data_IF_456118321141
#
_entry.id   IF_456118321141
#
_cell.length_a   1.000
_cell.length_b   1.000
_cell.length_c   1.000
_cell.angle_alpha   90.00
_cell.angle_beta   90.00
_cell.angle_gamma   90.00
#
_symmetry.space_group_name_H-M   'P 1'
#
loop_
_entity.id
_entity.type
_entity.pdbx_description
1 polymer ?
#
# COMPACT_ATOMS: atom_id res chain seq x y z
N UNK A 1 -6.94 7.83 -13.08
CA UNK A 1 -8.28 6.45 -13.92
C UNK A 1 -7.96 7.84 -15.22
N UNK A 2 -7.54 6.22 -16.25
CA UNK A 2 -7.86 6.78 -17.72
C UNK A 2 -8.78 6.78 -17.99
N UNK A 3 -9.54 7.63 -18.62
CA UNK A 3 -11.09 7.42 -19.27
C UNK A 3 -10.83 7.85 -20.54
N UNK A 4 -11.19 7.06 -21.28
CA UNK A 4 -11.72 6.74 -23.13
C UNK A 4 -12.45 6.40 -23.53
N UNK A 5 -13.61 6.84 -23.55
CA UNK A 5 -15.12 6.36 -23.87
C UNK A 5 -15.36 6.11 -25.55
N UNK A 6 -14.10 6.54 -26.28
CA UNK A 6 -14.55 5.74 -27.87
C UNK A 6 -14.46 4.20 -27.22
N UNK A 7 -13.92 3.75 -26.95
CA UNK A 7 -13.58 2.37 -25.76
C UNK A 7 -14.73 2.05 -25.62
N UNK A 8 -15.78 2.89 -24.92
CA UNK A 8 -17.09 2.49 -24.04
C UNK A 8 -18.08 1.79 -24.71
N UNK A 9 -18.93 0.88 -24.10
CA UNK A 9 -19.42 0.20 -25.22
C UNK A 9 -21.09 0.13 -23.75
N UNK A 10 -21.56 1.18 -23.44
CA UNK A 10 -22.21 1.51 -22.32
C UNK A 10 -22.91 0.53 -21.60
N UNK A 11 -22.31 -0.66 -21.07
CA UNK A 11 -22.44 -1.75 -20.22
C UNK A 11 -23.20 -0.62 -19.16
N UNK A 12 -22.79 0.33 -18.70
CA UNK A 12 -23.34 0.65 -16.59
C UNK A 12 -22.47 -0.11 -16.05
N UNK A 13 -21.81 -0.96 -16.04
CA UNK A 13 -21.10 -1.83 -14.94
C UNK A 13 -20.39 -0.52 -14.26
N UNK A 14 -19.62 0.61 -14.43
CA UNK A 14 -18.80 1.65 -13.59
C UNK A 14 -19.54 2.46 -12.95
N UNK A 15 -21.07 2.61 -13.55
CA UNK A 15 -22.16 3.07 -12.55
C UNK A 15 -23.00 2.66 -11.89
N UNK A 16 -22.88 1.26 -12.25
CA UNK A 16 -23.48 0.18 -11.02
C UNK A 16 -22.53 -0.07 -9.69
N UNK A 17 -21.01 -0.35 -10.01
CA UNK A 17 -20.30 -0.42 -9.13
C UNK A 17 -20.23 0.64 -7.91
N UNK A 18 -20.35 2.10 -8.88
CA UNK A 18 -19.68 3.34 -8.17
C UNK A 18 -21.34 3.45 -6.72
N UNK A 19 -22.13 3.14 -7.35
CA UNK A 19 -23.63 3.29 -6.64
C UNK A 19 -24.19 2.22 -5.49
N UNK A 20 -23.87 0.77 -6.37
CA UNK A 20 -24.13 -0.38 -5.25
C UNK A 20 -23.17 -0.90 -4.51
N UNK A 21 -21.95 -0.81 -4.81
CA UNK A 21 -21.18 -1.52 -3.91
C UNK A 21 -20.25 0.01 -3.13
N UNK A 22 -19.67 1.06 -4.06
CA UNK A 22 -19.12 2.18 -3.39
C UNK A 22 -19.99 3.13 -2.62
N UNK A 23 -21.00 3.18 -2.88
CA UNK A 23 -22.30 3.85 -2.38
C UNK A 23 -21.97 5.74 -2.46
N UNK A 24 -20.66 5.96 -3.54
CA UNK A 24 -20.68 7.74 -3.92
C UNK A 24 -21.64 7.89 -5.05
N UNK A 25 -22.07 7.17 -5.52
CA UNK A 25 -22.60 8.14 -6.95
C UNK A 25 -21.96 9.03 -8.15
N UNK A 26 -20.94 8.54 -7.59
CA UNK A 26 -19.79 9.73 -8.03
C UNK A 26 -19.89 9.96 -10.03
N UNK A 27 -20.64 8.84 -10.77
CA UNK A 27 -20.60 9.05 -12.09
C UNK A 27 -21.71 8.53 -12.37
N UNK A 28 -22.39 8.85 -13.40
CA UNK A 28 -24.23 8.60 -13.99
C UNK A 28 -23.64 8.50 -16.13
N UNK A 29 -24.99 8.44 -15.78
CA UNK A 29 -25.24 8.38 -17.87
C UNK A 29 -25.72 9.84 -17.96
N UNK A 30 -25.45 10.39 -19.17
CA UNK A 30 -25.91 11.78 -19.58
C UNK A 30 -26.56 11.65 -20.89
N UNK A 31 -27.25 12.01 -21.74
CA UNK A 31 -27.94 11.73 -22.68
C UNK A 31 -28.77 10.69 -23.11
N UNK A 32 -28.90 10.63 -24.13
CA UNK A 32 -30.13 9.17 -24.45
C UNK A 32 -29.27 8.44 -25.85
N UNK A 33 -30.14 7.15 -25.76
CA UNK A 33 -29.60 6.70 -27.09
C UNK A 33 -28.26 6.42 -27.61
N UNK A 34 -27.83 6.78 -28.70
CA UNK A 34 -26.54 6.74 -29.54
C UNK A 34 -26.03 7.59 -28.32
N UNK A 35 -25.88 8.97 -28.13
CA UNK A 35 -25.39 9.80 -27.49
C UNK A 35 -25.07 9.54 -26.13
N UNK A 36 -25.70 8.51 -25.86
CA UNK A 36 -25.52 7.66 -23.93
C UNK A 36 -24.11 8.42 -24.23
N UNK A 37 -23.47 8.88 -22.82
CA UNK A 37 -22.26 8.59 -22.12
C UNK A 37 -21.87 8.92 -20.82
N UNK A 38 -21.03 8.56 -20.26
CA UNK A 38 -20.43 8.09 -19.06
C UNK A 38 -19.96 9.19 -18.48
N UNK A 39 -20.89 10.09 -17.78
CA UNK A 39 -19.92 11.66 -16.90
C UNK A 39 -19.95 11.69 -15.47
N UNK A 40 -19.82 12.92 -14.68
CA UNK A 40 -20.02 13.02 -13.71
C UNK A 40 -20.96 14.25 -13.34
N UNK A 41 -21.49 14.74 -12.34
CA UNK A 41 -22.34 15.69 -12.55
C UNK A 41 -21.86 17.20 -13.00
N UNK A 42 -22.45 17.76 -13.78
CA UNK A 42 -22.14 19.08 -14.57
C UNK A 42 -21.38 18.66 -15.41
N UNK A 43 -21.03 17.03 -16.05
CA UNK A 43 -19.37 17.21 -16.63
C UNK A 43 -18.46 18.03 -16.40
N UNK A 44 -18.19 17.81 -14.65
CA UNK A 44 -16.90 17.93 -13.95
C UNK A 44 -15.58 17.16 -14.59
N UNK A 45 -14.87 17.58 -13.80
CA UNK A 45 -13.82 16.79 -13.46
C UNK A 45 -13.79 15.68 -11.86
N UNK A 46 -13.44 13.96 -12.12
CA UNK A 46 -13.89 13.40 -10.86
C UNK A 46 -13.05 13.86 -10.04
N UNK A 47 -12.27 14.65 -9.65
CA UNK A 47 -11.52 15.24 -8.52
C UNK A 47 -12.43 16.10 -7.60
N UNK A 48 -13.70 17.32 -8.31
CA UNK A 48 -14.31 17.89 -7.78
C UNK A 48 -15.84 17.72 -7.74
N UNK A 49 -15.80 15.79 -8.20
CA UNK A 49 -16.69 15.17 -8.13
C UNK A 49 -17.30 14.52 -6.46
N UNK A 50 -18.00 13.93 -6.14
CA UNK A 50 -18.21 12.70 -5.21
C UNK A 50 -17.14 11.40 -4.85
N UNK A 51 -16.14 11.50 -5.85
CA UNK A 51 -15.45 10.41 -6.13
C UNK A 51 -14.79 10.30 -5.11
N UNK A 52 -13.85 9.23 -4.48
CA UNK A 52 -13.18 9.27 -3.47
C UNK A 52 -12.72 8.00 -3.91
N UNK A 53 -11.70 8.03 -5.44
CA UNK A 53 -10.82 7.31 -5.91
C UNK A 53 -10.82 5.75 -5.43
N UNK A 54 -11.77 4.88 -5.48
CA UNK A 54 -11.27 3.71 -4.93
C UNK A 54 -11.06 2.69 -6.08
N UNK A 55 -11.26 3.28 -7.09
CA UNK A 55 -10.71 2.66 -8.45
C UNK A 55 -12.04 1.25 -8.72
N UNK A 56 -12.36 0.64 -8.22
CA UNK A 56 -13.75 -0.13 -8.68
C UNK A 56 -14.07 -0.43 -9.44
N UNK A 57 -14.29 1.35 -10.71
CA UNK A 57 -15.35 1.26 -11.67
C UNK A 57 -14.09 1.09 -12.96
N UNK A 58 -12.55 0.79 -12.63
CA UNK A 58 -11.53 0.27 -13.30
C UNK A 58 -11.74 -1.07 -13.31
N UNK A 59 -11.92 -1.59 -12.14
CA UNK A 59 -11.79 -3.04 -11.92
C UNK A 59 -12.50 -4.17 -12.73
N UNK A 60 -14.17 -3.05 -12.90
CA UNK A 60 -15.16 -3.89 -13.97
C UNK A 60 -14.79 -3.14 -15.35
N UNK A 61 -14.28 -2.46 -15.43
CA UNK A 61 -14.33 -1.71 -16.76
C UNK A 61 -13.88 -3.16 -18.11
N UNK A 62 -14.79 -3.55 -18.84
CA UNK A 62 -14.15 -4.77 -19.58
C UNK A 62 -13.08 -4.21 -21.23
N UNK A 63 -13.52 -3.13 -21.10
CA UNK A 63 -12.94 -2.52 -22.47
C UNK A 63 -11.72 -1.85 -22.26
N UNK A 64 -11.17 -1.48 -21.16
CA UNK A 64 -10.37 -0.14 -20.61
C UNK A 64 -10.70 0.86 -20.98
N UNK A 65 -11.90 1.24 -21.73
CA UNK A 65 -12.54 2.82 -21.22
C UNK A 65 -12.48 3.38 -19.64
N UNK A 66 -11.95 3.04 -18.75
CA UNK A 66 -11.94 3.39 -17.87
C UNK A 66 -10.28 2.44 -17.04
N UNK A 67 -9.18 2.75 -16.86
CA UNK A 67 -7.83 2.26 -16.86
C UNK A 67 -6.93 2.54 -15.69
N UNK A 68 -6.16 1.33 -15.21
CA UNK A 68 -5.30 2.34 -14.74
C UNK A 68 -3.95 2.10 -15.17
N UNK A 69 -4.01 3.97 -14.98
CA UNK A 69 -2.64 4.58 -15.10
C UNK A 69 -1.09 4.27 -14.52
N UNK A 70 -1.75 3.68 -13.56
CA UNK A 70 -0.13 3.14 -13.13
C UNK A 70 0.43 1.54 -13.49
N UNK A 71 -0.76 1.14 -13.93
CA UNK A 71 -0.85 -0.55 -14.69
C UNK A 71 -0.10 0.22 -16.06
N UNK A 72 -0.75 1.10 -16.80
CA UNK A 72 -0.41 1.44 -17.88
C UNK A 72 0.72 1.84 -18.05
N UNK A 73 1.48 2.43 -17.44
CA UNK A 73 2.61 3.27 -17.46
C UNK A 73 4.16 1.95 -17.32
N UNK A 74 3.91 0.92 -16.85
CA UNK A 74 4.49 -0.44 -16.76
C UNK A 74 4.40 -1.15 -18.14
N UNK A 75 3.26 -0.40 -19.19
CA UNK A 75 3.46 -1.42 -20.53
C UNK A 75 4.57 -1.63 -21.25
N UNK A 76 5.66 -0.99 -21.02
CA UNK A 76 6.85 -0.95 -22.02
C UNK A 76 7.94 -1.90 -21.17
N UNK A 77 7.38 -2.29 -19.38
CA UNK A 77 8.43 -3.37 -19.57
C UNK A 77 8.19 -4.82 -19.64
N UNK A 78 8.71 -5.48 -20.66
CA UNK A 78 9.29 -7.16 -20.74
C UNK A 78 8.40 -7.87 -19.69
N UNK A 79 7.95 -9.10 -20.38
CA UNK A 79 7.82 -10.20 -18.93
C UNK A 79 6.23 -10.27 -19.18
N UNK A 80 5.30 -11.10 -18.74
CA UNK A 80 4.54 -11.62 -17.97
C UNK A 80 4.10 -11.06 -16.70
N UNK A 81 2.62 -10.82 -16.64
CA UNK A 81 2.03 -10.03 -15.16
C UNK A 81 2.03 -11.47 -14.67
N UNK A 82 2.84 -11.70 -13.44
CA UNK A 82 2.79 -12.62 -12.14
C UNK A 82 1.36 -12.15 -11.09
N UNK A 83 0.90 -13.02 -10.84
CA UNK A 83 -0.12 -12.27 -9.74
C UNK A 83 0.18 -13.16 -8.49
N UNK A 84 0.70 -12.15 -7.27
CA UNK A 84 1.12 -12.95 -6.10
C UNK A 84 -0.64 -12.29 -4.69
N UNK A 85 -1.06 -13.32 -4.59
CA UNK A 85 -1.97 -13.17 -2.87
C UNK A 85 -1.31 -12.25 -1.93
N UNK A 86 -1.68 -11.15 -1.56
CA UNK A 86 -1.11 -10.45 -0.04
C UNK A 86 -2.55 -9.86 0.22
N UNK A 87 -2.08 -9.73 1.63
CA UNK A 87 -2.86 -8.46 2.54
C UNK A 87 -2.58 -7.27 2.41
N UNK A 88 -3.38 -6.15 2.13
CA UNK A 88 -3.04 -4.58 2.21
C UNK A 88 -2.69 -4.19 3.55
N UNK A 89 -1.94 -3.54 3.61
CA UNK A 89 -0.86 -2.80 4.96
C UNK A 89 -1.10 -1.75 5.31
N UNK A 90 -2.17 -1.10 5.06
CA UNK A 90 -2.65 0.07 5.61
C UNK A 90 -3.61 0.12 6.79
N UNK A 91 -5.25 0.06 6.43
CA UNK A 91 -5.43 0.14 7.74
C UNK A 91 -6.24 -1.32 8.33
N UNK A 92 -6.50 -1.53 9.11
CA UNK A 92 -6.79 -2.85 10.35
C UNK A 92 -7.88 -3.80 9.53
N UNK A 93 -8.65 -3.43 8.43
CA UNK A 93 -9.61 -4.28 7.26
C UNK A 93 -8.69 -5.74 7.10
N UNK A 94 -7.55 -5.16 6.59
CA UNK A 94 -6.96 -6.27 5.91
C UNK A 94 -7.28 -6.67 4.80
N UNK A 95 -7.93 -6.20 3.94
CA UNK A 95 -8.18 -6.41 2.55
C UNK A 95 -7.12 -7.49 1.70
N UNK A 96 -8.03 -8.29 1.55
CA UNK A 96 -6.98 -9.28 0.32
C UNK A 96 -6.77 -8.62 -0.96
N UNK A 97 -5.71 -8.34 -1.59
CA UNK A 97 -5.07 -8.32 -2.32
C UNK A 97 -4.23 -8.58 -3.57
N UNK A 98 -4.36 -8.70 -4.95
CA UNK A 98 -3.01 -9.73 -5.87
C UNK A 98 -2.32 -8.65 -6.18
N UNK A 99 -1.13 -8.53 -5.89
CA UNK A 99 -0.12 -7.93 -6.21
C UNK A 99 0.20 -8.25 -7.95
N UNK A 100 0.14 -7.58 -8.37
CA UNK A 100 0.69 -7.35 -10.24
C UNK A 100 1.88 -7.03 -9.98
N UNK A 101 3.26 -8.46 -10.66
CA UNK A 101 4.44 -7.77 -10.57
C UNK A 101 4.86 -8.47 -12.04
N UNK A 102 5.94 -7.63 -12.74
CA UNK A 102 6.66 -7.81 -14.23
C UNK A 102 8.33 -7.95 -13.41
N UNK A 103 8.59 -9.59 -13.47
CA UNK A 103 9.90 -9.32 -12.89
C UNK A 103 9.85 -8.83 -11.12
N UNK A 104 11.01 -8.15 -11.00
CA UNK A 104 10.87 -7.63 -9.84
C UNK A 104 9.85 -6.07 -9.24
N UNK A 105 9.49 -5.80 -10.04
CA UNK A 105 9.08 -4.45 -10.56
C UNK A 105 7.35 -4.68 -10.16
N UNK A 106 6.93 -4.05 -9.01
CA UNK A 106 4.99 -4.02 -9.02
C UNK A 106 4.89 -3.14 -9.88
N UNK A 107 3.97 -3.48 -10.75
CA UNK A 107 3.29 -2.70 -11.71
C UNK A 107 1.82 -2.65 -11.23
N UNK A 108 1.08 -3.06 -10.46
CA UNK A 108 -0.36 -2.97 -9.86
C UNK A 108 -0.58 -3.54 -8.90
N UNK A 109 -1.79 -3.26 -8.24
CA UNK A 109 -2.23 -3.68 -7.66
C UNK A 109 -4.26 -4.59 -7.86
N UNK A 110 -4.75 -5.57 -7.16
CA UNK A 110 -6.10 -5.80 -7.74
C UNK A 110 -6.90 -6.49 -6.52
N UNK A 111 -8.30 -6.28 -6.18
CA UNK A 111 -8.62 -6.51 -5.51
C UNK A 111 -8.21 -8.19 -5.17
N UNK A 112 -8.66 -8.96 -4.12
CA UNK A 112 -8.59 -10.78 -5.02
C UNK A 112 -10.24 -10.60 -4.47
N UNK A 113 -11.17 -11.15 -5.62
CA UNK A 113 -12.51 -11.23 -5.44
C UNK A 113 -13.05 -12.43 -5.30
N UNK A 114 -11.90 -12.70 -4.34
CA UNK A 114 -12.68 -14.10 -3.42
C UNK A 114 -12.18 -13.44 -1.62
N UNK A 115 -11.68 -12.68 -1.23
CA UNK A 115 -11.26 -11.88 -0.07
C UNK A 115 -12.41 -11.60 0.96
N UNK A 116 -12.17 -12.60 1.86
CA UNK A 116 -13.22 -12.32 2.99
C UNK A 116 -13.44 -11.14 3.99
N UNK A 117 -12.52 -10.28 4.06
CA UNK A 117 -12.74 -9.25 4.61
C UNK A 117 -13.46 -7.72 3.15
N UNK A 118 -12.70 -8.26 2.31
CA UNK A 118 -13.64 -6.39 1.11
C UNK A 118 -14.17 -6.98 0.41
N UNK A 119 -14.37 -8.75 -0.09
CA UNK A 119 -15.09 -9.08 -1.05
C UNK A 119 -15.25 -8.07 -2.65
N UNK A 120 -14.28 -7.96 -3.34
CA UNK A 120 -13.35 -7.68 -4.32
C UNK A 120 -13.31 -6.38 -4.21
N UNK A 121 -13.52 -5.14 -3.30
CA UNK A 121 -13.43 -3.88 -2.84
C UNK A 121 -12.01 -3.28 -2.78
N UNK A 122 -11.68 -2.26 -2.98
CA UNK A 122 -10.45 -1.56 -2.46
C UNK A 122 -10.73 0.06 -2.31
N UNK A 123 -9.57 0.61 -1.68
CA UNK A 123 -9.83 2.27 -1.30
C UNK A 123 -8.64 2.53 -2.07
N UNK A 124 -8.48 3.72 -2.44
CA UNK A 124 -7.47 4.85 -2.95
C UNK A 124 -5.91 4.08 -2.37
N UNK A 125 -6.06 4.19 -1.28
CA UNK A 125 -4.85 3.33 -1.09
C UNK A 125 -4.13 2.52 -1.18
N UNK A 126 -5.28 1.09 -0.69
CA UNK A 126 -4.97 -0.38 -1.49
C UNK A 126 -4.47 -0.37 -3.11
N UNK A 127 -5.60 0.05 -3.69
CA UNK A 127 -5.30 0.24 -5.41
C UNK A 127 -4.47 1.10 -5.32
N UNK A 128 -3.90 2.59 -5.58
CA UNK A 128 -3.00 2.96 -6.18
C UNK A 128 -1.73 3.30 -5.31
N UNK A 129 -1.91 3.13 -3.87
CA UNK A 129 -0.57 3.74 -3.38
C UNK A 129 0.33 2.17 -3.18
N UNK A 130 1.30 2.63 -4.08
CA UNK A 130 1.98 1.50 -4.02
C UNK A 130 3.48 1.88 -4.39
N UNK A 131 3.86 3.08 -4.79
CA UNK A 131 4.70 3.44 -5.77
C UNK A 131 6.11 3.88 -4.60
N UNK A 132 5.74 3.96 -3.43
CA UNK A 132 6.70 4.20 -1.78
C UNK A 132 7.79 2.62 -2.22
N UNK A 133 7.50 1.57 -2.70
CA UNK A 133 7.91 0.57 -2.31
C UNK A 133 9.37 0.51 -3.17
N UNK A 134 8.97 1.71 -4.49
CA UNK A 134 9.97 1.51 -5.59
C UNK A 134 10.51 2.97 -5.80
N UNK A 135 10.00 3.72 -4.00
CA UNK A 135 10.75 5.12 -4.74
C UNK A 135 12.05 5.34 -4.50
N UNK A 136 12.59 6.54 -5.26
CA UNK A 136 14.61 6.16 -5.19
C UNK A 136 15.34 6.65 -3.50
N UNK A 137 14.14 7.37 -2.79
CA UNK A 137 14.75 7.56 -1.30
C UNK A 137 14.19 6.51 -0.22
N UNK A 138 13.87 5.28 -0.83
CA UNK A 138 14.28 3.66 -0.18
C UNK A 138 15.35 3.91 0.12
N UNK A 139 15.28 2.77 1.60
CA UNK A 139 16.80 3.01 2.53
C UNK A 139 17.03 2.02 2.00
N UNK A 140 18.29 1.00 0.99
CA UNK A 140 18.17 0.26 0.87
C UNK A 140 20.06 -0.42 1.08
N UNK A 141 20.54 -0.01 2.32
CA UNK A 141 21.74 0.12 2.65
C UNK A 141 21.64 0.20 4.26
N UNK A 142 22.30 -0.29 5.45
CA UNK A 142 22.70 0.47 6.98
C UNK A 142 23.03 1.56 6.44
N UNK A 143 22.70 2.34 8.03
CA UNK A 143 23.20 3.83 7.78
C UNK A 143 23.77 3.73 9.15
N UNK A 144 24.99 4.12 9.32
CA UNK A 144 25.70 4.47 10.76
C UNK A 144 26.10 5.83 10.82
N UNK A 145 25.57 6.35 12.10
CA UNK A 145 25.99 8.09 12.14
C UNK A 145 27.66 8.02 13.00
N UNK A 146 28.59 8.97 12.14
CA UNK A 146 29.57 9.34 12.30
C UNK A 146 30.37 10.44 13.25
N UNK A 147 31.32 10.67 13.64
CA UNK A 147 31.96 11.39 14.54
C UNK A 147 31.44 12.62 14.07
N UNK A 148 31.29 13.27 12.71
CA UNK A 148 30.93 14.41 11.92
C UNK A 148 29.08 14.28 12.50
N UNK A 149 28.80 13.71 12.84
CA UNK A 149 26.83 13.76 13.09
C UNK A 149 26.47 12.93 12.16
N UNK A 150 26.90 13.19 10.93
CA UNK A 150 26.25 12.36 9.59
C UNK A 150 25.79 11.32 9.70
N UNK A 151 25.35 10.34 8.95
CA UNK A 151 24.71 9.12 8.79
C UNK A 151 25.56 8.91 7.01
N UNK A 152 26.26 7.79 7.30
CA UNK A 152 26.80 7.04 6.24
C UNK A 152 26.46 5.56 5.96
N UNK A 153 26.69 4.97 4.97
CA UNK A 153 26.43 3.61 4.52
C UNK A 153 27.54 2.75 5.37
N UNK A 154 26.91 1.76 5.92
CA UNK A 154 27.49 1.06 6.66
C UNK A 154 27.56 -0.73 5.88
N UNK A 155 28.40 -1.58 6.33
CA UNK A 155 27.84 -2.87 6.18
C UNK A 155 26.74 -3.61 7.39
N UNK A 156 26.38 -4.68 6.81
CA UNK A 156 25.50 -5.06 8.37
C UNK A 156 26.09 -5.52 9.17
N UNK A 157 27.39 -5.99 9.56
CA UNK A 157 28.35 -6.40 9.98
C UNK A 157 28.58 -5.27 11.10
N UNK A 158 28.78 -3.87 10.63
CA UNK A 158 29.25 -3.02 11.06
C UNK A 158 28.21 -2.51 12.00
N UNK A 159 26.79 -2.31 11.03
CA UNK A 159 25.49 -1.79 11.68
C UNK A 159 25.34 -2.04 13.12
N UNK A 160 25.37 -3.88 12.86
CA UNK A 160 24.89 -5.06 13.91
C UNK A 160 25.71 -4.27 14.84
N UNK A 161 27.42 -4.56 15.04
CA UNK A 161 28.06 -4.30 15.97
C UNK A 161 27.75 -3.07 16.49
N UNK A 162 28.00 -2.09 16.08
CA UNK A 162 27.87 -0.75 16.22
C UNK A 162 26.60 -0.59 17.11
N UNK A 163 25.28 -1.42 16.71
CA UNK A 163 24.33 -1.36 17.84
C UNK A 163 24.21 -2.17 19.15
N UNK A 164 25.16 -3.28 18.71
CA UNK A 164 25.06 -4.06 20.09
C UNK A 164 25.92 -4.02 21.17
N UNK A 165 27.16 -2.80 20.74
CA UNK A 165 28.18 -2.44 21.64
C UNK A 165 27.50 -1.10 22.35
N UNK A 166 26.47 -0.17 21.29
CA UNK A 166 25.82 1.03 22.29
C UNK A 166 24.71 0.03 23.31
N UNK A 167 24.24 -1.10 22.90
CA UNK A 167 23.36 -1.19 24.02
C UNK A 167 23.68 -1.68 25.06
N UNK A 168 24.80 -2.66 25.13
CA UNK A 168 25.95 -3.23 26.10
C UNK A 168 26.57 -2.14 27.11
N UNK A 169 27.19 -0.90 26.39
CA UNK A 169 27.15 0.10 27.00
C UNK A 169 26.12 0.81 28.05
N UNK A 170 25.03 1.36 27.33
CA UNK A 170 23.81 1.56 28.06
C UNK A 170 23.64 0.99 29.27
N UNK A 171 23.08 -0.23 28.72
CA UNK A 171 22.80 -1.29 30.13
C UNK A 171 23.95 -1.53 31.33
N UNK A 172 25.27 -1.43 31.08
CA UNK A 172 26.22 -1.33 32.16
C UNK A 172 26.57 -0.69 32.50
N UNK A 173 26.10 0.72 32.47
CA UNK A 173 26.49 2.62 33.13
C UNK A 173 24.73 2.43 33.60
N UNK A 174 23.78 1.75 33.24
CA UNK A 174 22.09 2.49 33.57
C UNK A 174 21.49 1.52 33.91
N UNK A 175 21.79 0.21 33.21
CA UNK A 175 20.92 -1.24 34.06
C UNK A 175 19.72 -1.51 32.84
N UNK A 176 19.45 -2.56 32.54
CA UNK A 176 18.75 -3.25 31.73
C UNK A 176 17.00 -2.27 31.46
N UNK A 177 16.40 -1.50 32.36
CA UNK A 177 15.91 -0.77 32.47
C UNK A 177 15.85 0.80 31.77
N UNK A 178 17.13 0.96 31.12
CA UNK A 178 17.41 2.19 30.25
C UNK A 178 17.07 1.63 28.47
N UNK A 179 16.37 0.60 28.31
CA UNK A 179 16.24 0.06 27.39
C UNK A 179 14.91 -0.43 26.91
N UNK A 180 14.46 0.62 25.90
CA UNK A 180 12.73 0.49 25.60
C UNK A 180 12.57 0.13 23.93
N UNK A 181 11.70 -1.03 23.93
CA UNK A 181 11.15 -1.05 22.39
C UNK A 181 10.25 -0.43 21.91
N UNK A 182 9.89 -0.21 20.67
CA UNK A 182 8.83 0.02 20.00
C UNK A 182 9.12 -0.53 18.75
N UNK A 183 7.27 -1.49 19.03
CA UNK A 183 7.04 -2.51 17.75
C UNK A 183 6.50 -1.35 16.87
N UNK A 184 6.50 -1.92 15.69
CA UNK A 184 5.56 -1.33 14.77
C UNK A 184 4.10 -2.09 14.33
N UNK A 185 3.15 -1.60 13.87
CA UNK A 185 1.60 -2.08 13.95
C UNK A 185 1.80 -2.51 12.27
N UNK A 186 2.61 -1.61 11.75
CA UNK A 186 2.76 -1.93 9.86
C UNK A 186 3.97 -3.06 10.01
N UNK A 187 4.28 -3.63 10.83
CA UNK A 187 5.01 -4.94 10.62
C UNK A 187 4.20 -6.07 10.93
N UNK A 188 4.84 -7.34 10.27
CA UNK A 188 4.11 -8.99 10.35
C UNK A 188 4.17 -9.42 12.07
N UNK A 189 3.35 -10.14 12.74
CA UNK A 189 3.14 -10.34 13.96
C UNK A 189 4.28 -11.00 14.06
N UNK A 190 4.90 -11.97 13.50
CA UNK A 190 6.26 -12.19 13.50
C UNK A 190 7.36 -11.61 14.56
N UNK A 191 7.63 -10.21 13.25
CA UNK A 191 8.26 -9.12 13.46
C UNK A 191 8.26 -8.52 15.04
N UNK A 192 6.63 -8.53 15.24
CA UNK A 192 6.37 -7.84 16.93
C UNK A 192 6.42 -8.93 17.83
N UNK A 193 6.71 -10.30 17.71
CA UNK A 193 6.91 -11.42 18.39
C UNK A 193 8.33 -11.44 18.89
N UNK A 194 9.57 -11.09 17.75
CA UNK A 194 10.64 -10.85 17.74
C UNK A 194 11.18 -9.69 18.85
N UNK A 195 10.05 -8.49 18.52
CA UNK A 195 10.92 -7.70 19.34
C UNK A 195 10.47 -7.35 20.70
N UNK A 196 9.61 -8.13 20.97
CA UNK A 196 9.03 -8.23 22.59
C UNK A 196 9.92 -9.21 23.26
N UNK A 197 10.46 -10.36 22.05
CA UNK A 197 11.44 -11.38 23.00
C UNK A 197 12.71 -11.00 23.08
N UNK A 198 13.08 -10.19 21.70
CA UNK A 198 14.35 -9.28 22.18
C UNK A 198 14.53 -8.03 23.30
N UNK A 199 13.17 -7.93 23.40
CA UNK A 199 13.13 -7.17 24.97
C UNK A 199 12.89 -7.94 26.22
N UNK A 200 12.26 -8.78 26.10
CA UNK A 200 11.43 -9.51 27.41
C UNK A 200 12.65 -10.48 27.45
N UNK A 201 13.12 -11.62 26.76
CA UNK A 201 14.00 -12.33 27.18
C UNK A 201 15.35 -11.94 26.89
N UNK A 202 15.87 -11.14 25.94
CA UNK A 202 17.34 -10.56 25.63
C UNK A 202 17.66 -9.52 26.89
N UNK A 203 16.70 -9.14 27.25
CA UNK A 203 17.06 -7.73 28.21
C UNK A 203 16.38 -8.10 29.83
N UNK A 204 15.57 -8.79 29.95
CA UNK A 204 14.95 -9.27 31.08
C UNK A 204 13.81 -8.15 31.38
N UNK A 205 13.72 -7.21 30.64
CA UNK A 205 12.41 -6.00 31.06
C UNK A 205 11.17 -6.18 30.22
N UNK A 206 10.46 -5.58 30.54
CA UNK A 206 8.80 -5.30 30.00
C UNK A 206 8.62 -4.03 29.26
N UNK A 207 9.59 -3.22 29.07
CA UNK A 207 9.34 -1.98 28.35
C UNK A 207 9.80 -2.00 26.91
N UNK A 208 8.34 -2.47 26.81
CA UNK A 208 7.87 -2.35 25.25
C UNK A 208 6.91 -2.09 24.99
N UNK A 209 6.89 -1.26 23.75
CA UNK A 209 5.18 -0.60 23.13
C UNK A 209 5.20 -0.85 21.85
N UNK A 210 3.77 -0.56 21.43
CA UNK A 210 3.49 0.14 19.95
C UNK A 210 2.77 1.03 19.64
N UNK A 211 3.01 1.22 18.01
CA UNK A 211 2.02 2.72 17.64
C UNK A 211 0.74 2.41 17.80
N UNK A 212 0.50 1.54 17.98
CA UNK A 212 -1.52 0.88 18.28
C UNK A 212 -2.11 1.56 19.68
N UNK A 213 -1.72 2.05 20.17
CA UNK A 213 -2.29 3.02 20.95
C UNK A 213 -3.17 3.63 20.73
N UNK A 214 -4.48 2.74 20.72
CA UNK A 214 -6.28 3.52 20.28
C UNK A 214 -6.14 3.43 18.70
#
# INVERSE_FOLDING_TARGET
ILRDYDLCISCYRCVRVCAEQEGDHAINIINRGFDSQISTEFNGILKDSACTFCGQCVQTCPTGALADKKAIRSAHLEGEIDKTRSICPYCGVGCSVDLLTKGEKLVGIQPAMDGPANKGALCVKGQFAFDFVQHPDRLTTPLVRGQDGCLHPASWDQALDRVAEGFRKVVQKHGRHSVYGVASGRAPSEAAYLMQKFIRAGFGTNYIDNCSRA
#
